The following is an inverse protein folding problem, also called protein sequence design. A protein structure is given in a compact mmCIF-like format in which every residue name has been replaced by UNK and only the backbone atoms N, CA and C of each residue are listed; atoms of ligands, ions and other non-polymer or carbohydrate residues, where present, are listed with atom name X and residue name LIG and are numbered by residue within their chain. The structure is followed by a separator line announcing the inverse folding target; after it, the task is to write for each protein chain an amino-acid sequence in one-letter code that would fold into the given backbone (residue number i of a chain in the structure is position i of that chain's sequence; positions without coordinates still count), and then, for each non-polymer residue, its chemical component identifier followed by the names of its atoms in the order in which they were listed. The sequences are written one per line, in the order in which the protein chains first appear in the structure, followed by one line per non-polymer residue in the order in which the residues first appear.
data_IF_515817740834
#
_entry.id   IF_515817740834
#
_cell.length_a   1.000
_cell.length_b   1.000
_cell.length_c   1.000
_cell.angle_alpha   90.00
_cell.angle_beta   90.00
_cell.angle_gamma   90.00
#
_symmetry.space_group_name_H-M   'P 1'
#
loop_
_entity.id
_entity.type
_entity.pdbx_description
1 polymer ?
#
# COMPACT_ATOMS: atom_id res chain seq x y z
N UNK A 1 -9.16 -12.18 59.65
CA UNK A 1 -9.85 -11.01 59.37
C UNK A 1 -8.74 -11.46 57.71
N UNK A 2 -9.68 -11.68 56.99
CA UNK A 2 -8.79 -11.89 55.36
C UNK A 2 -10.27 -10.90 54.68
N UNK A 3 -10.24 -9.83 54.21
CA UNK A 3 -11.28 -9.92 53.04
C UNK A 3 -10.69 -9.91 51.60
N UNK A 4 -12.06 -10.93 51.50
CA UNK A 4 -11.98 -10.78 50.13
C UNK A 4 -13.26 -10.02 49.11
N UNK A 5 -11.99 -9.24 48.43
CA UNK A 5 -12.31 -8.48 47.14
C UNK A 5 -13.03 -9.07 46.23
N UNK A 6 -14.42 -9.07 46.07
CA UNK A 6 -15.08 -9.73 44.67
C UNK A 6 -14.79 -8.35 44.18
N UNK A 7 -14.28 -8.36 43.05
CA UNK A 7 -14.26 -8.35 41.24
C UNK A 7 -15.38 -8.25 40.69
N UNK A 8 -17.08 -7.63 40.46
CA UNK A 8 -17.58 -7.67 39.89
C UNK A 8 -17.14 -7.05 37.87
N UNK A 9 -17.41 -8.41 36.96
CA UNK A 9 -17.15 -7.51 35.74
C UNK A 9 -18.38 -5.91 35.26
N UNK A 10 -17.56 -4.73 35.04
CA UNK A 10 -18.07 -3.73 34.42
C UNK A 10 -18.41 -4.21 32.54
N UNK A 11 -19.71 -4.52 32.58
CA UNK A 11 -20.23 -4.10 31.28
C UNK A 11 -20.12 -3.09 30.83
N UNK A 12 -19.10 -3.30 30.14
CA UNK A 12 -18.71 -1.74 29.24
C UNK A 12 -19.95 -2.08 28.27
N UNK A 13 -21.11 -1.20 27.71
CA UNK A 13 -21.94 -1.37 27.09
C UNK A 13 -20.90 -0.75 25.46
N UNK A 14 -20.73 -1.77 24.54
CA UNK A 14 -20.36 -0.67 23.82
C UNK A 14 -21.02 -0.20 22.97
N UNK A 15 -20.61 0.83 22.68
CA UNK A 15 -20.89 2.17 21.94
C UNK A 15 -20.50 1.10 20.69
N UNK A 16 -21.63 0.93 19.32
CA UNK A 16 -21.44 0.99 18.25
C UNK A 16 -21.63 2.11 17.86
N UNK A 17 -20.30 2.68 17.44
CA UNK A 17 -19.53 3.59 16.46
C UNK A 17 -20.36 2.94 15.05
N UNK A 18 -21.33 3.88 14.66
CA UNK A 18 -21.65 3.79 13.30
C UNK A 18 -20.97 3.87 12.35
N UNK A 19 -20.64 2.93 11.38
CA UNK A 19 -19.30 2.37 10.74
C UNK A 19 -19.49 3.70 9.67
N UNK A 20 -19.46 5.04 9.74
CA UNK A 20 -19.46 5.89 8.84
C UNK A 20 -18.16 5.67 7.80
N UNK A 21 -18.67 4.63 6.69
CA UNK A 21 -18.06 4.47 5.54
C UNK A 21 -16.57 5.72 5.89
N UNK A 22 -15.74 5.27 6.46
CA UNK A 22 -14.46 6.16 6.05
C UNK A 22 -13.34 5.63 4.64
N UNK A 23 -13.99 6.76 3.58
CA UNK A 23 -13.60 7.07 2.43
C UNK A 23 -11.96 7.51 2.52
N UNK A 24 -11.11 7.13 2.18
CA UNK A 24 -10.01 8.31 2.35
C UNK A 24 -10.07 9.15 1.05
N UNK A 25 -10.28 9.02 0.00
CA UNK A 25 -10.31 9.63 -0.64
C UNK A 25 -11.73 10.05 -1.05
N UNK A 26 -12.06 11.29 -1.25
CA UNK A 26 -13.73 12.25 -1.31
C UNK A 26 -13.36 12.84 -2.85
N UNK A 27 -12.82 13.84 -3.57
CA UNK A 27 -12.96 14.32 -4.82
C UNK A 27 -11.39 14.11 -5.45
N UNK A 28 -11.42 14.20 -6.49
CA UNK A 28 -9.96 14.82 -7.48
C UNK A 28 -10.40 15.30 -8.36
N UNK A 29 -9.07 16.25 -8.76
CA UNK A 29 -9.10 17.26 -9.69
C UNK A 29 -8.01 17.23 -10.56
N UNK A 30 -8.14 17.66 -11.57
CA UNK A 30 -6.68 17.62 -12.50
C UNK A 30 -6.60 18.97 -13.27
N UNK A 31 -5.46 19.22 -13.34
CA UNK A 31 -4.82 20.14 -13.79
C UNK A 31 -3.34 20.20 -15.07
N UNK A 32 -3.80 20.66 -16.23
CA UNK A 32 -2.72 20.13 -16.86
C UNK A 32 -1.76 21.68 -17.13
N UNK A 33 -0.33 21.20 -17.10
CA UNK A 33 1.16 22.52 -17.31
C UNK A 33 0.44 23.51 -18.46
N UNK A 34 -0.46 22.79 -19.87
CA UNK A 34 -0.78 23.73 -20.55
C UNK A 34 -1.44 24.68 -20.35
N UNK A 35 -2.52 24.78 -19.24
CA UNK A 35 -3.60 25.86 -18.74
C UNK A 35 -2.61 27.19 -18.32
N UNK A 36 -1.40 26.47 -17.61
CA UNK A 36 -1.07 27.52 -16.41
C UNK A 36 -0.68 28.89 -17.28
N UNK A 37 -0.08 29.15 -18.65
CA UNK A 37 0.31 30.25 -19.31
C UNK A 37 -1.07 30.63 -19.91
N UNK A 38 -2.75 30.23 -19.95
CA UNK A 38 -3.72 30.91 -20.36
C UNK A 38 -4.08 31.95 -18.79
N UNK A 39 -5.15 32.83 -19.75
CA UNK A 39 -5.60 33.37 -19.04
C UNK A 39 -6.80 33.05 -17.72
N UNK A 40 -7.10 31.80 -18.33
CA UNK A 40 -7.81 31.20 -16.76
C UNK A 40 -8.02 29.75 -16.51
N UNK A 41 -7.10 29.38 -15.43
CA UNK A 41 -6.46 27.51 -15.44
C UNK A 41 -7.56 27.38 -14.67
N UNK A 42 -8.51 26.61 -14.93
CA UNK A 42 -9.69 26.20 -14.07
C UNK A 42 -9.21 24.52 -14.27
N UNK A 43 -9.49 23.89 -12.91
CA UNK A 43 -9.28 22.49 -12.75
C UNK A 43 -10.48 21.60 -13.67
N UNK A 44 -10.16 20.40 -14.17
CA UNK A 44 -11.68 19.47 -14.39
C UNK A 44 -11.53 18.02 -13.20
N UNK A 45 -12.46 17.55 -13.12
CA UNK A 45 -13.07 16.17 -12.48
C UNK A 45 -13.11 15.06 -13.11
N UNK A 46 -12.15 14.13 -12.87
CA UNK A 46 -12.34 12.77 -13.83
C UNK A 46 -13.46 11.84 -13.40
N UNK A 47 -13.68 11.00 -14.57
CA UNK A 47 -14.66 10.12 -13.51
C UNK A 47 -13.74 8.88 -13.01
N UNK A 48 -12.62 8.51 -13.49
CA UNK A 48 -11.64 7.74 -12.44
C UNK A 48 -10.23 8.16 -12.41
N UNK A 49 -10.01 7.59 -11.35
CA UNK A 49 -9.08 7.98 -10.93
C UNK A 49 -8.19 6.62 -10.54
N UNK A 50 -6.64 6.30 -11.59
CA UNK A 50 -6.03 5.18 -11.46
C UNK A 50 -4.58 5.75 -10.36
N UNK A 51 -4.10 4.95 -9.09
CA UNK A 51 -2.98 5.20 -9.28
C UNK A 51 -2.47 3.68 -9.07
N UNK A 52 -1.42 3.59 -10.02
CA UNK A 52 -0.80 2.36 -10.48
C UNK A 52 0.92 2.62 -9.33
N UNK A 53 1.51 1.53 -8.99
CA UNK A 53 2.26 1.38 -8.35
C UNK A 53 2.86 -0.17 -8.47
N UNK A 54 3.94 0.50 -9.28
CA UNK A 54 4.92 0.20 -10.20
C UNK A 54 6.66 0.20 -9.36
N UNK A 55 7.71 -0.42 -10.66
CA UNK A 55 9.28 -0.24 -10.18
C UNK A 55 10.16 -0.43 -11.64
N UNK A 56 10.87 0.15 -11.52
CA UNK A 56 12.01 -0.20 -13.09
C UNK A 56 12.40 -1.61 -13.50
N UNK A 57 12.57 -2.07 -11.86
CA UNK A 57 13.08 -3.90 -11.51
C UNK A 57 12.19 -4.71 -12.04
N UNK A 58 10.81 -4.87 -11.72
CA UNK A 58 10.02 -5.31 -11.96
C UNK A 58 9.30 -5.29 -13.22
N UNK A 59 10.18 -7.00 -13.62
CA UNK A 59 9.52 -7.38 -14.99
C UNK A 59 8.33 -7.39 -15.02
N UNK A 60 6.84 -8.29 -14.19
CA UNK A 60 5.62 -8.08 -14.23
C UNK A 60 4.65 -6.69 -14.44
N UNK A 61 5.75 -5.55 -14.25
CA UNK A 61 5.20 -4.22 -14.11
C UNK A 61 5.05 -3.43 -15.75
N UNK A 62 5.99 -4.43 -16.09
CA UNK A 62 5.96 -3.60 -17.98
C UNK A 62 4.96 -3.96 -18.69
N UNK A 63 4.13 -5.64 -18.48
CA UNK A 63 2.62 -5.51 -18.89
C UNK A 63 1.18 -4.95 -18.45
N UNK A 64 1.72 -4.32 -17.44
CA UNK A 64 0.75 -3.43 -16.60
C UNK A 64 0.32 -2.05 -17.30
N UNK A 65 1.90 -1.34 -17.57
CA UNK A 65 2.55 -0.27 -17.71
C UNK A 65 2.02 0.05 -19.82
N UNK A 66 1.88 -0.99 -20.49
CA UNK A 66 1.40 -1.20 -21.71
C UNK A 66 -0.11 -0.93 -21.50
N UNK A 67 -0.97 -1.84 -20.53
CA UNK A 67 -2.03 -2.03 -20.88
C UNK A 67 -2.72 0.00 -20.21
N UNK A 68 -1.62 0.07 -19.10
CA UNK A 68 -2.80 1.29 -18.27
C UNK A 68 -2.28 2.69 -19.85
N UNK A 69 -1.22 2.06 -20.66
CA UNK A 69 -0.48 3.70 -21.27
C UNK A 69 -2.03 4.28 -22.13
N UNK A 70 -2.81 3.57 -22.35
CA UNK A 70 -4.13 3.37 -23.28
C UNK A 70 -5.09 3.88 -22.60
N UNK A 71 -5.36 4.06 -21.78
CA UNK A 71 -6.08 4.40 -20.79
C UNK A 71 -6.59 6.09 -20.11
N UNK A 72 -5.22 6.73 -20.22
CA UNK A 72 -5.20 8.24 -19.41
C UNK A 72 -6.25 9.25 -20.42
N UNK A 73 -6.91 9.40 -20.15
CA UNK A 73 -7.94 10.48 -20.83
C UNK A 73 -8.77 11.52 -19.79
N UNK A 74 -9.35 12.55 -20.39
CA UNK A 74 -10.15 13.57 -19.05
C UNK A 74 -11.25 12.54 -18.36
N UNK A 75 -11.52 11.03 -18.89
CA UNK A 75 -12.70 11.09 -18.00
C UNK A 75 -11.86 9.96 -16.86
N UNK A 76 -10.46 9.43 -17.74
CA UNK A 76 -9.70 8.34 -16.32
C UNK A 76 -8.51 8.84 -16.14
N UNK A 77 -8.03 9.04 -15.40
CA UNK A 77 -6.66 9.88 -15.08
C UNK A 77 -5.63 8.94 -14.40
N UNK A 78 -4.58 8.95 -14.54
CA UNK A 78 -3.76 7.69 -14.35
C UNK A 78 -2.25 9.31 -13.17
N UNK A 79 -2.19 8.51 -11.82
CA UNK A 79 -0.64 8.34 -11.45
C UNK A 79 -0.64 7.38 -11.60
N UNK A 80 1.35 7.39 -11.46
CA UNK A 80 2.11 6.52 -11.39
C UNK A 80 3.01 6.55 -10.00
N UNK A 81 2.93 6.02 -9.23
CA UNK A 81 3.99 5.55 -8.06
C UNK A 81 5.42 4.80 -8.29
N UNK A 82 6.15 4.98 -7.94
CA UNK A 82 7.39 4.25 -7.55
C UNK A 82 8.00 4.15 -6.40
N UNK A 83 7.38 3.13 -5.77
CA UNK A 83 7.38 2.72 -4.18
C UNK A 83 8.53 1.96 -3.46
N UNK A 84 9.28 1.53 -4.19
CA UNK A 84 10.59 0.95 -4.07
C UNK A 84 11.60 2.08 -3.99
N UNK A 85 12.52 1.84 -2.79
CA UNK A 85 13.50 2.27 -3.04
C UNK A 85 14.76 1.87 -3.83
N UNK A 86 14.66 0.51 -3.78
CA UNK A 86 15.76 0.47 -5.12
C UNK A 86 15.42 0.82 -6.44
N UNK A 87 14.62 1.91 -6.89
CA UNK A 87 14.38 2.45 -8.13
C UNK A 87 15.27 3.86 -7.87
N UNK A 88 15.64 4.21 -9.23
CA UNK A 88 16.10 5.71 -9.04
C UNK A 88 15.75 6.79 -8.72
N UNK A 89 13.93 6.42 -9.76
CA UNK A 89 12.74 7.17 -9.37
C UNK A 89 12.09 7.32 -8.38
N UNK A 90 12.44 6.97 -7.60
CA UNK A 90 11.93 6.28 -5.78
C UNK A 90 11.20 7.83 -5.29
N UNK A 91 10.36 7.51 -5.03
CA UNK A 91 9.54 9.00 -4.37
C UNK A 91 9.08 8.72 -2.96
N UNK A 92 9.49 8.86 -2.24
CA UNK A 92 9.14 8.80 -0.70
C UNK A 92 7.55 8.66 -0.24
N UNK A 93 6.95 9.71 -0.63
CA UNK A 93 5.18 9.97 -0.56
C UNK A 93 4.66 8.86 -0.98
N UNK A 94 5.20 8.37 -2.16
CA UNK A 94 4.68 7.56 -3.30
C UNK A 94 4.69 5.80 -2.26
N UNK A 95 5.59 5.95 -1.47
CA UNK A 95 6.08 4.45 -0.89
C UNK A 95 4.61 4.50 -0.06
N UNK A 96 5.03 6.02 1.56
CA UNK A 96 4.00 6.02 2.21
C UNK A 96 2.31 6.13 1.56
N UNK A 97 2.37 5.99 0.64
CA UNK A 97 0.90 6.15 0.38
C UNK A 97 0.83 4.48 0.02
N UNK A 98 2.16 3.54 -0.61
CA UNK A 98 1.46 2.28 -0.92
C UNK A 98 1.86 1.57 0.61
N UNK A 99 2.69 2.11 1.51
CA UNK A 99 2.90 1.14 2.77
C UNK A 99 1.67 1.52 4.13
N UNK A 100 1.45 2.16 3.97
CA UNK A 100 0.66 3.46 5.18
C UNK A 100 -0.98 3.31 4.84
N UNK A 101 -1.11 4.25 3.65
CA UNK A 101 -2.58 4.34 3.35
C UNK A 101 -2.81 3.16 2.90
N UNK A 102 -2.60 2.31 1.76
CA UNK A 102 -3.27 1.46 1.14
C UNK A 102 -2.76 0.14 1.62
N UNK A 103 -1.62 -0.06 2.01
CA UNK A 103 -1.05 -1.30 2.82
C UNK A 103 -1.20 -2.38 2.26
N UNK A 104 -0.34 -1.71 0.75
CA UNK A 104 -0.44 -2.96 -0.56
C UNK A 104 0.91 -3.67 -0.02
N UNK A 105 0.62 -5.21 -0.29
CA UNK A 105 1.76 -6.58 -0.23
C UNK A 105 2.59 -6.05 -1.29
N UNK A 106 2.37 -5.94 -2.41
CA UNK A 106 3.03 -6.44 -3.85
C UNK A 106 3.10 -5.32 -5.02
N UNK A 107 4.07 -5.22 -5.36
CA UNK A 107 4.39 -4.83 -7.09
C UNK A 107 3.57 -5.66 -8.42
N UNK A 108 2.95 -5.56 -9.36
CA UNK A 108 2.48 -4.21 -9.71
C UNK A 108 1.02 -4.26 -9.21
N UNK A 109 0.41 -3.28 -8.55
CA UNK A 109 -0.89 -3.15 -7.88
C UNK A 109 -1.62 -2.03 -8.25
N UNK A 110 -2.35 -1.77 -8.67
CA UNK A 110 -3.69 -0.93 -9.12
C UNK A 110 -4.68 -0.33 -8.37
N UNK A 111 -4.60 0.65 -7.61
CA UNK A 111 -5.73 1.53 -6.43
C UNK A 111 -6.60 2.35 -7.75
N UNK A 112 -7.87 2.01 -7.84
CA UNK A 112 -9.25 2.88 -8.54
C UNK A 112 -9.63 3.54 -7.72
N UNK A 113 -10.30 4.98 -7.88
CA UNK A 113 -10.81 5.93 -6.99
C UNK A 113 -10.66 5.46 -5.45
N UNK A 114 -9.72 5.22 -4.70
CA UNK A 114 -9.18 5.04 -3.57
C UNK A 114 -9.38 3.73 -3.27
N UNK A 115 -10.82 2.51 -3.97
CA UNK A 115 -11.16 1.95 -3.23
C UNK A 115 -10.78 0.42 -3.57
N UNK A 116 -11.15 0.52 -5.28
CA UNK A 116 -10.84 -1.00 -5.71
C UNK A 116 -9.23 -1.55 -6.08
N UNK A 117 -9.58 -2.78 -5.98
CA UNK A 117 -7.65 -3.09 -5.58
C UNK A 117 -7.31 -3.79 -7.21
N UNK A 118 -6.40 -3.98 -7.80
CA UNK A 118 -6.09 -5.02 -8.58
C UNK A 118 -4.65 -5.07 -8.14
N UNK A 119 -4.12 -6.50 -7.92
CA UNK A 119 -3.14 -7.02 -7.57
C UNK A 119 -2.36 -7.50 -8.68
N UNK A 120 -0.86 -7.57 -8.98
CA UNK A 120 -0.20 -8.53 -10.04
C UNK A 120 -1.08 -8.53 -11.41
N UNK A 121 -0.14 -8.47 -12.87
CA UNK A 121 -0.27 -8.46 -13.51
C UNK A 121 -1.41 -9.03 -14.38
N UNK A 122 -1.92 -10.07 -13.87
CA UNK A 122 -2.85 -11.01 -14.60
C UNK A 122 -4.31 -10.17 -13.98
N UNK A 123 -4.22 -9.37 -12.70
CA UNK A 123 -5.92 -8.74 -12.78
C UNK A 123 -5.50 -7.74 -13.14
N UNK A 124 -4.64 -7.13 -13.42
CA UNK A 124 -4.19 -5.22 -13.81
C UNK A 124 -4.83 -5.44 -15.20
N UNK A 125 -4.44 -6.95 -16.31
CA UNK A 125 -5.01 -7.05 -17.42
C UNK A 125 -6.90 -7.12 -17.51
N UNK A 126 -7.42 -6.88 -16.02
CA UNK A 126 -9.08 -6.44 -15.95
C UNK A 126 -9.51 -4.94 -16.21
N UNK A 127 -8.47 -4.17 -15.79
CA UNK A 127 -9.07 -2.76 -15.53
C UNK A 127 -9.71 -2.38 -16.55
N UNK A 128 -9.87 -2.36 -17.73
CA UNK A 128 -10.97 -1.49 -19.11
C UNK A 128 -12.49 -2.79 -18.29
N UNK A 129 -12.69 -3.38 -17.77
CA UNK A 129 -13.85 -4.34 -17.38
C UNK A 129 -13.83 -3.60 -16.01
N UNK A 130 -12.84 -3.25 -15.07
CA UNK A 130 -13.20 -2.95 -14.04
C UNK A 130 -14.06 -1.20 -13.95
N UNK A 131 -13.28 -0.13 -14.78
CA UNK A 131 -13.44 1.05 -15.00
C UNK A 131 -15.13 1.09 -15.57
N UNK A 132 -15.40 0.19 -16.54
CA UNK A 132 -16.87 0.15 -16.88
C UNK A 132 -17.88 -0.36 -15.65
N UNK A 133 -17.46 -0.91 -15.16
CA UNK A 133 -18.78 -1.30 -14.18
C UNK A 133 -18.05 -0.34 -12.60
N UNK A 134 -17.52 0.54 -12.45
CA UNK A 134 -17.35 1.75 -11.54
C UNK A 134 -18.37 3.09 -11.80
N UNK A 135 -18.72 2.85 -10.13
CA UNK A 135 -19.89 3.96 -9.81
C UNK A 135 -19.29 4.72 -9.23
N UNK A 136 -18.62 5.54 -9.59
CA UNK A 136 -18.01 5.94 -8.48
C UNK A 136 -18.36 7.92 -8.65
N UNK A 137 -18.78 8.42 -7.84
CA UNK A 137 -18.63 10.03 -7.63
C UNK A 137 -17.96 11.22 -6.62
N UNK A 138 -16.74 11.43 -7.57
CA UNK A 138 -16.41 11.89 -6.41
C UNK A 138 -16.97 13.61 -6.17
N UNK A 139 -16.97 14.08 -5.36
CA UNK A 139 -17.57 15.31 -4.87
C UNK A 139 -16.66 15.65 -3.27
N UNK A 140 -16.76 17.59 -3.06
CA UNK A 140 -16.24 17.60 -2.06
C UNK A 140 -15.43 19.10 -2.35
N UNK A 141 -14.78 18.74 -3.70
CA UNK A 141 -14.44 20.35 -3.74
C UNK A 141 -15.10 20.84 -4.93
N UNK A 142 -15.36 22.22 -4.58
CA UNK A 142 -16.15 23.23 -5.72
C UNK A 142 -15.51 23.95 -7.13
N UNK A 143 -14.30 24.00 -7.03
CA UNK A 143 -13.90 24.53 -7.79
C UNK A 143 -11.95 24.68 -7.20
N UNK A 144 -11.23 24.75 -8.42
CA UNK A 144 -9.72 24.81 -8.27
C UNK A 144 -9.44 25.76 -9.60
N UNK A 145 -8.66 26.94 -9.04
CA UNK A 145 -8.25 27.94 -10.31
C UNK A 145 -6.55 28.35 -9.78
N UNK A 146 -6.09 27.87 -10.97
CA UNK A 146 -4.90 28.74 -10.81
C UNK A 146 -4.71 30.04 -11.53
N UNK A 147 -3.99 31.11 -11.15
CA UNK A 147 -3.98 32.52 -11.21
C UNK A 147 -2.43 33.02 -10.86
N UNK A 148 -1.91 33.40 -12.19
CA UNK A 148 -0.42 34.03 -11.37
C UNK A 148 0.61 33.49 -10.29
N UNK A 149 0.51 32.21 -10.39
CA UNK A 149 1.71 31.29 -9.74
C UNK A 149 1.07 31.47 -8.18
N UNK A 150 -0.65 31.49 -7.83
CA UNK A 150 -1.26 30.98 -7.01
C UNK A 150 -2.22 30.37 -7.20
N UNK A 151 -2.77 29.10 -6.57
CA UNK A 151 -3.76 28.45 -6.38
C UNK A 151 -4.62 28.79 -5.60
N UNK A 152 -5.48 28.67 -5.61
CA UNK A 152 -6.89 29.09 -5.11
C UNK A 152 -8.06 28.20 -5.09
N UNK A 153 -8.88 27.59 -3.86
CA UNK A 153 -9.80 26.03 -3.93
C UNK A 153 -10.91 26.90 -3.19
N UNK A 154 -12.28 25.56 -3.38
CA UNK A 154 -12.83 25.99 -2.48
C UNK A 154 -13.55 24.31 -2.05
N UNK A 155 -13.06 24.15 -1.15
CA UNK A 155 -13.29 22.54 -0.79
C UNK A 155 -14.16 22.16 0.42
N UNK A 156 -14.88 21.01 0.91
CA UNK A 156 -15.52 20.78 2.08
C UNK A 156 -14.30 20.35 3.14
N UNK A 157 -14.11 21.83 4.53
CA UNK A 157 -13.84 20.95 5.74
C UNK A 157 -13.52 20.37 6.33
N UNK A 158 -12.05 20.05 6.71
CA UNK A 158 -12.14 18.78 7.66
C UNK A 158 -11.15 17.87 6.67
N UNK A 159 -10.95 18.17 6.03
CA UNK A 159 -9.85 17.04 5.09
C UNK A 159 -8.45 17.71 4.88
N UNK A 160 -7.90 17.21 3.75
CA UNK A 160 -6.29 17.80 3.65
C UNK A 160 -6.37 17.34 2.10
N UNK A 161 -5.96 18.70 1.08
CA UNK A 161 -5.82 18.68 -0.22
C UNK A 161 -4.05 18.56 -0.32
N UNK A 162 -4.30 17.41 -1.05
CA UNK A 162 -3.24 16.93 -1.41
C UNK A 162 -2.69 17.48 -3.22
N UNK A 163 -1.56 17.41 -2.98
CA UNK A 163 -1.18 17.93 -4.97
C UNK A 163 -0.68 17.35 -5.28
N UNK A 164 -0.52 16.15 -6.29
CA UNK A 164 0.61 15.19 -6.34
C UNK A 164 1.20 16.24 -8.11
N UNK A 165 2.29 16.28 -7.71
CA UNK A 165 3.17 16.84 -9.50
C UNK A 165 3.47 16.00 -10.12
N UNK A 166 3.06 15.36 -11.24
CA UNK A 166 3.78 14.63 -12.29
C UNK A 166 4.27 14.96 -13.24
N UNK A 167 5.38 14.07 -14.00
CA UNK A 167 6.49 14.58 -15.11
C UNK A 167 6.67 13.04 -15.53
N UNK A 168 6.77 13.31 -16.94
CA UNK A 168 7.17 12.29 -17.90
C UNK A 168 8.77 12.30 -17.53
N UNK A 169 9.00 10.58 -16.80
CA UNK A 169 10.38 10.15 -16.22
C UNK A 169 10.61 9.37 -16.96
N UNK A 170 11.86 9.19 -17.51
CA UNK A 170 12.28 8.28 -18.05
C UNK A 170 12.95 7.41 -17.48
N UNK A 171 12.51 6.17 -18.00
CA UNK A 171 12.84 4.43 -17.43
C UNK A 171 14.25 4.34 -17.12
N UNK A 172 14.94 4.02 -15.74
CA UNK A 172 16.56 3.38 -15.45
C UNK A 172 17.19 2.04 -16.89
N UNK A 173 16.25 1.02 -16.72
CA UNK A 173 17.11 0.07 -17.81
C UNK A 173 16.23 -0.03 -19.53
N UNK A 174 15.17 0.81 -19.63
CA UNK A 174 14.51 0.57 -20.87
C UNK A 174 14.60 2.06 -21.88
N UNK A 175 14.46 1.90 -22.98
CA UNK A 175 14.19 3.34 -23.36
C UNK A 175 12.80 4.14 -24.18
N UNK A 176 12.42 3.91 -22.88
CA UNK A 176 11.23 4.82 -22.51
C UNK A 176 11.20 5.71 -21.65
N UNK A 177 10.18 6.37 -21.28
CA UNK A 177 9.42 7.38 -20.04
C UNK A 177 8.19 6.73 -19.38
N UNK A 178 8.66 6.85 -18.18
CA UNK A 178 7.03 6.89 -17.58
C UNK A 178 6.19 7.74 -17.58
N UNK A 179 4.53 7.93 -18.19
CA UNK A 179 4.17 9.14 -18.41
C UNK A 179 3.45 9.48 -16.92
N UNK A 180 3.24 10.30 -16.37
CA UNK A 180 2.44 10.90 -15.06
C UNK A 180 3.04 9.85 -13.81
N UNK A 181 4.35 10.39 -13.62
CA UNK A 181 5.08 9.71 -12.54
C UNK A 181 5.10 10.53 -11.61
N UNK A 182 4.82 10.28 -10.41
CA UNK A 182 4.59 11.45 -9.07
C UNK A 182 6.17 11.53 -8.83
N UNK A 183 6.33 12.89 -8.76
CA UNK A 183 7.60 13.55 -8.23
C UNK A 183 7.59 14.30 -7.26
N UNK A 184 6.44 15.05 -6.80
CA UNK A 184 6.49 15.67 -5.22
C UNK A 184 4.99 16.07 -5.05
N UNK A 185 4.53 16.10 -4.13
CA UNK A 185 3.56 16.39 -3.14
C UNK A 185 3.26 17.79 -2.54
N UNK A 186 2.40 18.26 -2.64
CA UNK A 186 1.94 19.58 -1.24
C UNK A 186 0.68 18.89 -0.88
N UNK A 187 0.99 19.12 0.92
CA UNK A 187 -0.80 18.91 1.29
C UNK A 187 -0.63 20.08 2.09
N UNK A 188 -2.12 20.84 1.86
CA UNK A 188 -3.11 21.97 2.65
C UNK A 188 -3.89 21.18 3.46
N UNK A 189 -4.26 22.49 4.52
CA UNK A 189 -5.84 22.37 5.12
C UNK A 189 -6.49 22.74 3.92
N UNK A 190 -7.77 21.74 3.63
CA UNK A 190 -8.41 21.96 2.74
C UNK A 190 -9.63 23.70 3.10
N UNK A 191 -9.14 24.03 4.38
CA UNK A 191 -9.58 25.46 4.60
C UNK A 191 -8.73 26.43 4.08
N UNK A 192 -7.81 26.16 4.10
CA UNK A 192 -6.52 27.17 3.81
C UNK A 192 -7.12 27.43 1.43
N UNK A 193 -7.82 28.69 2.00
CA UNK A 193 -8.40 28.61 0.25
C UNK A 193 -7.47 29.18 -1.01
N UNK A 194 -6.14 29.30 -0.39
CA UNK A 194 -5.19 29.83 -1.99
C UNK A 194 -3.94 29.24 -0.90
N UNK A 195 -2.58 29.13 -1.75
CA UNK A 195 -1.54 28.69 -2.00
C UNK A 195 -0.34 29.49 -2.75
N UNK A 196 0.55 29.62 -3.10
CA UNK A 196 1.39 30.20 -3.98
C UNK A 196 2.27 29.12 -4.20
N UNK A 197 2.61 28.42 -5.35
CA UNK A 197 3.11 27.72 -5.42
C UNK A 197 3.98 27.80 -7.03
N UNK A 198 4.17 29.14 -7.38
CA UNK A 198 4.89 29.32 -8.47
C UNK A 198 6.34 29.41 -8.62
N UNK A 199 6.99 29.47 -7.58
CA UNK A 199 8.40 28.22 -7.48
C UNK A 199 8.73 26.58 -7.40
N UNK A 200 7.13 25.82 -7.28
CA UNK A 200 7.39 24.48 -7.41
C UNK A 200 6.83 24.26 -8.61
N UNK A 201 6.66 24.65 -9.79
CA UNK A 201 6.24 24.92 -10.52
C UNK A 201 6.98 25.51 -12.00
N UNK A 202 8.28 25.93 -11.30
CA UNK A 202 9.54 26.57 -12.14
C UNK A 202 9.96 25.64 -13.21
N UNK A 203 10.04 25.96 -14.39
CA UNK A 203 10.44 24.53 -15.72
C UNK A 203 9.68 23.61 -15.63
N UNK A 204 8.56 23.29 -15.35
CA UNK A 204 7.52 21.97 -15.09
C UNK A 204 6.55 22.05 -16.22
N UNK A 205 6.70 21.16 -16.56
CA UNK A 205 5.98 20.16 -17.79
C UNK A 205 5.11 18.38 -17.70
N UNK A 206 3.71 18.85 -17.40
CA UNK A 206 3.48 17.70 -16.36
C UNK A 206 2.03 17.91 -16.13
N UNK A 207 1.24 17.34 -15.56
CA UNK A 207 -0.07 17.14 -14.81
C UNK A 207 0.12 17.55 -13.57
N UNK A 208 -0.67 18.27 -12.52
CA UNK A 208 -1.01 18.53 -11.40
C UNK A 208 -2.43 17.49 -11.17
N UNK A 209 -2.52 16.72 -10.23
CA UNK A 209 -3.58 16.27 -10.02
C UNK A 209 -3.99 16.54 -8.06
N UNK A 210 -4.77 16.71 -7.93
CA UNK A 210 -5.19 17.21 -6.63
C UNK A 210 -6.49 16.20 -6.27
N UNK A 211 -5.90 15.74 -4.77
CA UNK A 211 -6.78 14.41 -3.84
C UNK A 211 -7.18 15.44 -2.73
N UNK A 212 -8.66 15.54 -2.55
CA UNK A 212 -9.52 15.54 -1.17
C UNK A 212 -9.13 14.69 -0.70
N UNK A 213 -8.58 14.29 0.62
CA UNK A 213 -8.29 12.96 1.39
C UNK A 213 -8.17 12.87 2.65
N UNK A 214 -9.17 12.06 3.80
CA UNK A 214 -9.02 11.77 5.16
C UNK A 214 -7.82 11.71 5.49
N UNK A 215 -7.17 11.96 6.42
CA UNK A 215 -6.02 11.02 7.39
C UNK A 215 -6.43 9.58 7.60
N UNK A 216 -5.84 8.14 6.87
CA UNK A 216 -5.74 7.62 7.39
C UNK A 216 -5.63 5.82 6.52
N UNK A 217 -6.20 4.46 6.71
CA UNK A 217 -6.01 3.80 6.17
C UNK A 217 -6.92 3.53 4.78
N UNK A 218 -6.83 3.49 3.91
CA UNK A 218 -7.92 3.01 3.30
C UNK A 218 -8.67 1.72 2.96
N UNK A 219 -9.52 1.15 3.09
CA UNK A 219 -10.33 0.24 3.29
C UNK A 219 -10.11 -0.58 1.53
N UNK A 220 -9.50 -1.16 0.88
CA UNK A 220 -9.50 -1.84 -0.36
C UNK A 220 -10.47 -2.90 -0.71
N UNK A 221 -10.94 -2.63 -1.58
CA UNK A 221 -12.17 -4.24 -2.16
C UNK A 221 -11.08 -5.01 -3.20
N UNK A 222 -10.83 -6.12 -3.28
CA UNK A 222 -11.06 -6.22 -4.62
C UNK A 222 -11.53 -6.42 -5.89
N UNK A 223 -11.44 -5.91 -6.90
CA UNK A 223 -11.88 -5.47 -8.12
C UNK A 223 -11.79 -6.65 -8.66
N UNK A 224 -10.99 -7.82 -9.01
CA UNK A 224 -11.02 -8.90 -9.87
C UNK A 224 -11.87 -10.02 -9.49
N UNK A 225 -12.58 -10.82 -10.78
CA UNK A 225 -12.83 -12.30 -10.31
C UNK A 225 -11.66 -12.75 -10.01
N UNK A 226 -10.82 -12.77 -10.78
CA UNK A 226 -9.21 -13.69 -10.86
C UNK A 226 -9.04 -13.51 -8.98
N UNK A 227 -8.63 -14.71 -9.33
CA UNK A 227 -7.49 -15.26 -7.70
C UNK A 227 -6.52 -14.04 -7.64
N UNK A 228 -5.85 -13.72 -6.72
CA UNK A 228 -4.84 -13.17 -6.18
C UNK A 228 -3.60 -14.26 -6.48
N UNK A 229 -3.47 -15.24 -6.66
CA UNK A 229 -2.88 -16.65 -6.09
C UNK A 229 -3.53 -16.64 -4.75
N UNK A 230 -2.52 -17.36 -3.90
CA UNK A 230 -3.29 -17.99 -2.75
C UNK A 230 -3.28 -16.96 -1.36
N UNK A 231 -3.52 -15.47 -1.53
CA UNK A 231 -3.84 -14.69 -0.88
C UNK A 231 -4.83 -14.31 -0.47
N UNK A 232 -6.22 -14.03 0.42
CA UNK A 232 -7.29 -13.14 0.44
C UNK A 232 -7.00 -12.28 1.37
N UNK A 233 -7.02 -10.99 1.15
CA UNK A 233 -6.52 -9.83 1.25
C UNK A 233 -7.65 -9.23 1.96
N UNK A 234 -9.06 -9.92 2.62
CA UNK A 234 -10.52 -9.71 4.03
C UNK A 234 -10.08 -10.46 4.88
N UNK A 235 -9.21 -11.40 5.13
CA UNK A 235 -8.73 -12.00 5.99
C UNK A 235 -8.46 -11.54 7.12
N UNK A 236 -9.05 -10.27 8.11
CA UNK A 236 -8.71 -10.18 9.56
C UNK A 236 -8.80 -11.60 10.08
N UNK A 237 -7.95 -12.31 10.59
CA UNK A 237 -7.60 -13.08 11.34
C UNK A 237 -8.63 -13.82 12.09
N UNK A 238 -9.61 -14.68 11.13
CA UNK A 238 -10.88 -14.93 11.86
C UNK A 238 -10.21 -16.36 11.17
N UNK A 239 -9.99 -16.97 11.92
CA UNK A 239 -9.44 -18.96 12.47
C UNK A 239 -10.56 -19.31 11.21
N UNK A 240 -10.17 -18.83 9.79
CA UNK A 240 -10.50 -20.51 8.81
C UNK A 240 -9.27 -21.78 9.21
N UNK A 241 -9.66 -22.56 10.36
CA UNK A 241 -9.14 -23.76 10.19
C UNK A 241 -10.06 -24.33 9.33
N UNK A 242 -9.09 -24.92 7.58
CA UNK A 242 -9.65 -25.67 7.13
C UNK A 242 -10.19 -26.59 8.09
N UNK A 243 -11.85 -27.32 7.66
CA UNK A 243 -12.32 -28.59 7.78
C UNK A 243 -11.71 -29.84 7.80
N UNK A 244 -10.40 -30.19 8.23
CA UNK A 244 -9.84 -31.48 8.30
C UNK A 244 -10.81 -32.07 9.16
N UNK A 245 -11.48 -33.04 8.88
CA UNK A 245 -11.62 -34.09 10.12
C UNK A 245 -10.22 -34.72 10.96
N UNK A 246 -9.62 -33.99 11.38
CA UNK A 246 -8.62 -35.05 11.96
C UNK A 246 -9.27 -35.10 13.36
N UNK A 247 -8.92 -36.40 13.83
CA UNK A 247 -9.74 -36.86 15.31
C UNK A 247 -8.63 -35.57 16.37
N UNK A 248 -9.18 -35.42 16.97
CA UNK A 248 -8.57 -34.01 17.74
C UNK A 248 -7.57 -34.40 19.02
N UNK A 249 -6.56 -34.71 18.37
CA UNK A 249 -5.51 -35.81 19.00
C UNK A 249 -5.06 -34.62 20.31
N UNK A 250 -5.16 -35.10 21.75
CA UNK A 250 -4.84 -34.67 22.50
C UNK A 250 -3.22 -33.93 22.61
N UNK A 251 -3.92 -32.17 22.90
CA UNK A 251 -2.17 -31.48 22.82
C UNK A 251 -1.58 -32.33 23.72
N UNK A 252 -1.28 -32.37 24.24
CA UNK A 252 -0.01 -33.65 25.80
C UNK A 252 0.44 -34.76 24.80
N UNK A 253 -0.57 -35.07 23.62
CA UNK A 253 0.33 -36.48 23.36
C UNK A 253 0.81 -35.45 22.01
N UNK A 254 0.77 -34.28 21.39
CA UNK A 254 1.23 -34.23 20.43
C UNK A 254 2.80 -33.56 21.05
N UNK A 255 2.71 -33.04 22.46
CA UNK A 255 4.00 -32.23 22.80
C UNK A 255 4.60 -33.17 23.09
N UNK A 256 4.19 -34.70 23.91
CA UNK A 256 4.94 -36.07 24.59
C UNK A 256 5.85 -36.29 22.68
N UNK A 257 5.37 -36.69 21.87
CA UNK A 257 5.82 -36.99 20.46
C UNK A 257 6.73 -36.07 20.10
N UNK A 258 6.35 -34.66 19.72
CA UNK A 258 7.18 -33.89 19.29
C UNK A 258 8.39 -33.63 20.20
N UNK A 259 8.29 -34.11 21.77
CA UNK A 259 9.55 -33.70 22.25
C UNK A 259 10.74 -34.49 22.23
N UNK A 260 10.13 -36.28 22.26
CA UNK A 260 10.63 -37.46 21.71
C UNK A 260 11.33 -37.42 20.37
N UNK A 261 11.01 -36.77 19.30
CA UNK A 261 11.57 -36.47 18.12
C UNK A 261 12.60 -35.69 18.47
N UNK A 262 12.33 -34.55 19.11
CA UNK A 262 13.30 -33.52 19.01
C UNK A 262 14.40 -34.59 20.19
N UNK A 263 14.16 -35.09 20.72
CA UNK A 263 15.62 -36.11 22.06
C UNK A 263 16.21 -36.57 20.83
N UNK A 264 15.36 -37.97 20.19
CA UNK A 264 15.83 -38.59 19.20
C UNK A 264 17.06 -37.56 18.31
N UNK A 265 16.90 -36.60 17.86
CA UNK A 265 17.68 -36.08 16.47
C UNK A 265 18.86 -35.21 17.69
N UNK A 266 18.97 -35.24 18.95
CA UNK A 266 19.54 -34.80 19.68
C UNK A 266 20.78 -35.97 20.39
N UNK A 267 20.71 -36.81 20.06
CA UNK A 267 21.11 -38.06 20.64
C UNK A 267 22.48 -38.35 20.21
N UNK A 268 22.57 -38.37 18.47
CA UNK A 268 23.76 -38.57 18.04
C UNK A 268 25.26 -37.21 18.53
N UNK A 269 24.42 -36.03 18.92
CA UNK A 269 25.64 -34.47 19.20
C UNK A 269 25.64 -34.98 20.80
N UNK A 270 24.64 -35.96 21.56
CA UNK A 270 25.22 -36.15 23.20
C UNK A 270 26.01 -37.51 23.13
N UNK A 271 26.02 -38.34 22.42
CA UNK A 271 27.08 -39.70 21.87
C UNK A 271 28.34 -38.85 21.99
N UNK A 272 28.61 -37.93 20.83
CA UNK A 272 29.30 -37.73 20.61
C UNK A 272 30.24 -36.62 21.06
N UNK A 273 29.69 -35.83 22.37
CA UNK A 273 30.11 -35.24 23.57
C UNK A 273 30.05 -36.16 24.87
N UNK A 274 29.81 -37.23 25.15
CA UNK A 274 30.19 -38.32 25.77
C UNK A 274 31.82 -38.89 24.81
N UNK A 275 31.57 -38.89 24.24
CA UNK A 275 32.96 -39.93 23.54
C UNK A 275 34.25 -38.50 23.72
N UNK A 276 34.25 -37.35 24.00
CA UNK A 276 35.02 -36.71 23.78
C UNK A 276 35.33 -36.60 25.30
N UNK A 277 34.45 -36.33 26.02
CA UNK A 277 34.93 -36.09 27.52
C UNK A 277 35.60 -37.60 28.23
N UNK A 278 35.42 -38.82 27.59
CA UNK A 278 36.84 -40.17 27.93
C UNK A 278 37.65 -39.75 27.34
N UNK A 279 38.19 -38.80 26.37
CA UNK A 279 40.00 -38.72 25.99
C UNK A 279 39.96 -37.83 26.57
N UNK A 280 40.32 -37.98 27.90
CA UNK A 280 41.57 -37.04 28.94
C UNK A 280 42.79 -38.05 29.02
N UNK A 281 44.13 -37.98 28.02
CA UNK A 281 45.11 -38.34 27.81
C UNK A 281 45.66 -38.68 29.48
N UNK A 282 45.58 -39.55 29.73
CA UNK A 282 46.91 -39.97 30.94
C UNK A 282 48.13 -40.65 30.58
N UNK A 283 49.17 -39.67 30.66
CA UNK A 283 50.63 -39.99 30.42
C UNK A 283 51.81 -39.45 30.74
N UNK A 284 52.24 -38.98 31.98
CA UNK A 284 53.73 -38.31 32.19
C UNK A 284 54.69 -39.50 31.95
N UNK A 285 55.47 -39.62 31.38
CA UNK A 285 56.62 -40.59 31.63
C UNK A 285 57.42 -40.24 32.95
N UNK A 286 57.55 -41.80 33.05
CA UNK A 286 58.47 -41.84 34.60
C UNK A 286 59.99 -42.20 33.85
N UNK A 287 60.95 -41.64 34.60
CA UNK A 287 62.57 -41.55 34.10
C UNK A 287 63.03 -43.59 34.95
N UNK A 288 63.34 -43.96 33.89
CA UNK A 288 64.58 -44.80 34.27
C UNK A 288 65.86 -44.86 34.11
N UNK A 289 66.75 -45.20 34.99
CA UNK A 289 67.95 -45.17 35.13
C UNK A 289 68.91 -44.83 34.21
#
# INVERSE_FOLDING_TARGET
MLLIISLAPSNGIAEEVENTESRVLLDVHVLDSTCLTEESCNSWRPVNLIEYFGADWCEPCMEVEEEISSIDSNQSVIIQHHPSPSDLTFFQQSNMKFENQYRLLFIPSIVINGESLLTGSSQALEINQVLQNQNNSFNGISDINYDNGTLFWNASEGYNLNIWKLEDTKHEFENYSHPHLATSLLSFKSENNSANISQWLENWDGRLVFMLEDIGSAKLVSASSQPTGNFNFNNEDSKQSEEIKNEQLDPSLIAIITGLIMLAILLPALIMFQGLRNFEPEDTPKEEE
#
